data_IF_825346357863
#
_entry.id   IF_825346357863
#
_cell.length_a   1.000
_cell.length_b   1.000
_cell.length_c   1.000
_cell.angle_alpha   90.00
_cell.angle_beta   90.00
_cell.angle_gamma   90.00
#
_symmetry.space_group_name_H-M   'P 1'
#
loop_
_entity.id
_entity.type
_entity.pdbx_description
1 polymer ?
#
# COMPACT_ATOMS: atom_id res chain seq x y z
N UNK A 1 -43.64 17.81 -17.27
CA UNK A 1 -42.03 17.44 -16.08
C UNK A 1 -41.72 16.36 -15.52
N UNK A 2 -43.02 15.20 -15.09
CA UNK A 2 -42.86 14.21 -14.68
C UNK A 2 -41.96 13.28 -15.72
N UNK A 3 -41.48 12.89 -17.01
CA UNK A 3 -40.87 12.13 -18.06
C UNK A 3 -39.66 12.30 -17.76
N UNK A 4 -39.06 13.91 -17.53
CA UNK A 4 -37.38 14.21 -17.67
C UNK A 4 -37.13 13.67 -16.20
N UNK A 5 -37.92 13.85 -15.19
CA UNK A 5 -37.25 13.43 -13.65
C UNK A 5 -37.16 11.87 -13.69
N UNK A 6 -38.11 11.07 -14.02
CA UNK A 6 -38.08 9.42 -13.95
C UNK A 6 -36.88 9.23 -14.80
N UNK A 7 -36.61 9.70 -16.67
CA UNK A 7 -35.44 8.85 -17.07
C UNK A 7 -33.94 9.46 -16.20
N UNK A 8 -34.04 10.63 -15.43
CA UNK A 8 -32.33 11.02 -14.97
C UNK A 8 -33.02 10.04 -13.48
N UNK A 9 -33.55 9.93 -12.93
CA UNK A 9 -33.25 8.91 -11.65
C UNK A 9 -32.92 7.72 -11.96
N UNK A 10 -33.59 7.02 -13.65
CA UNK A 10 -33.00 5.67 -13.70
C UNK A 10 -31.78 5.57 -14.06
N UNK A 11 -31.41 6.64 -14.42
CA UNK A 11 -29.53 6.94 -15.36
C UNK A 11 -28.77 6.93 -14.24
N UNK A 12 -29.30 7.81 -13.33
CA UNK A 12 -28.36 7.67 -12.02
C UNK A 12 -28.54 6.67 -11.10
N UNK A 13 -29.68 5.48 -10.79
CA UNK A 13 -29.14 4.52 -10.17
C UNK A 13 -28.49 3.56 -11.00
N UNK A 14 -28.88 3.48 -12.49
CA UNK A 14 -27.45 2.84 -13.22
C UNK A 14 -26.12 3.23 -13.30
N UNK A 15 -26.64 4.24 -13.07
CA UNK A 15 -24.69 4.59 -13.22
C UNK A 15 -24.19 4.28 -11.63
N UNK A 16 -25.06 3.92 -10.76
CA UNK A 16 -24.40 3.70 -9.55
C UNK A 16 -24.35 2.93 -9.05
N UNK A 17 -25.42 1.75 -9.90
CA UNK A 17 -24.88 0.20 -9.51
C UNK A 17 -23.77 -0.61 -10.90
N UNK A 18 -23.89 0.30 -11.81
CA UNK A 18 -22.31 0.21 -12.79
C UNK A 18 -20.87 0.44 -12.00
N UNK A 19 -21.37 1.82 -11.19
CA UNK A 19 -19.81 1.76 -10.45
C UNK A 19 -19.85 0.59 -9.00
N UNK A 20 -20.61 0.62 -8.53
CA UNK A 20 -20.44 -0.63 -7.76
C UNK A 20 -20.06 -1.80 -8.32
N UNK A 21 -20.29 -3.07 -8.86
CA UNK A 21 -20.18 -3.47 -9.89
C UNK A 21 -18.84 -3.45 -10.69
N UNK A 22 -18.44 -2.35 -10.95
CA UNK A 22 -16.94 -2.34 -11.51
C UNK A 22 -15.99 -2.04 -9.92
N UNK A 23 -16.60 -1.72 -8.76
CA UNK A 23 -15.50 -1.33 -7.39
C UNK A 23 -15.27 -2.65 -7.12
N UNK A 24 -16.69 -3.64 -6.97
CA UNK A 24 -16.54 -5.10 -6.61
C UNK A 24 -15.27 -5.72 -7.44
N UNK A 25 -15.60 -5.75 -8.89
CA UNK A 25 -15.02 -6.90 -9.54
C UNK A 25 -13.50 -5.68 -9.22
N UNK A 26 -13.11 -5.20 -9.25
CA UNK A 26 -11.63 -4.55 -8.84
C UNK A 26 -11.08 -5.20 -7.89
N UNK A 27 -12.03 -5.10 -6.73
CA UNK A 27 -11.94 -5.51 -5.14
C UNK A 27 -11.35 -6.90 -5.27
N UNK A 28 -12.31 -7.58 -6.05
CA UNK A 28 -11.93 -9.33 -6.08
C UNK A 28 -10.83 -9.63 -7.23
N UNK A 29 -10.72 -8.88 -7.97
CA UNK A 29 -9.38 -9.30 -8.75
C UNK A 29 -8.19 -9.11 -7.82
N UNK A 30 -7.90 -7.72 -7.33
CA UNK A 30 -6.90 -7.70 -6.50
C UNK A 30 -6.70 -8.64 -5.33
N UNK A 31 -7.92 -8.69 -5.09
CA UNK A 31 -8.28 -10.12 -3.79
C UNK A 31 -7.28 -11.70 -4.16
N UNK A 32 -7.12 -11.66 -5.27
CA UNK A 32 -6.68 -12.71 -6.35
C UNK A 32 -5.46 -12.84 -6.41
N UNK A 33 -4.83 -11.57 -6.87
CA UNK A 33 -3.36 -10.65 -7.13
C UNK A 33 -2.67 -10.52 -6.68
N UNK A 34 -3.35 -10.28 -5.35
CA UNK A 34 -2.20 -9.95 -4.51
C UNK A 34 -1.71 -10.97 -3.43
N UNK A 35 -2.42 -12.25 -3.31
CA UNK A 35 -1.77 -13.79 -2.43
C UNK A 35 -0.54 -14.08 -3.70
N UNK A 36 -1.10 -13.85 -4.75
CA UNK A 36 -0.36 -14.30 -6.01
C UNK A 36 0.84 -14.12 -5.83
N UNK A 37 0.91 -12.30 -6.29
CA UNK A 37 2.09 -11.87 -6.12
C UNK A 37 3.27 -12.04 -5.31
N UNK A 38 2.05 -11.83 -4.28
CA UNK A 38 3.60 -12.06 -2.76
C UNK A 38 4.15 -13.33 -3.14
N UNK A 39 3.40 -14.33 -3.39
CA UNK A 39 3.69 -15.62 -3.01
C UNK A 39 4.88 -15.98 -4.46
N UNK A 40 4.87 -15.12 -5.17
CA UNK A 40 5.64 -14.91 -6.46
C UNK A 40 6.98 -14.48 -6.06
N UNK A 41 6.73 -13.03 -5.48
CA UNK A 41 8.16 -12.65 -5.05
C UNK A 41 8.80 -13.30 -4.02
N UNK A 42 7.78 -14.23 -2.84
CA UNK A 42 8.85 -15.10 -1.84
C UNK A 42 9.45 -16.00 -2.63
N UNK A 43 8.80 -16.72 -3.71
CA UNK A 43 9.61 -17.82 -4.19
C UNK A 43 10.65 -17.25 -4.96
N UNK A 44 10.61 -16.16 -5.37
CA UNK A 44 11.54 -15.71 -6.45
C UNK A 44 12.98 -15.26 -5.09
N UNK A 45 12.27 -14.76 -4.22
CA UNK A 45 13.44 -14.94 -2.73
C UNK A 45 14.20 -15.78 -2.73
N UNK A 46 13.21 -16.93 -2.48
CA UNK A 46 14.12 -18.40 -1.96
C UNK A 46 14.94 -19.04 -2.61
N UNK A 47 14.52 -18.86 -4.30
CA UNK A 47 14.85 -19.55 -5.42
C UNK A 47 16.40 -18.75 -5.49
N UNK A 48 16.13 -17.60 -5.52
CA UNK A 48 17.90 -17.02 -5.54
C UNK A 48 18.57 -17.28 -4.31
N UNK A 49 17.78 -17.12 -3.03
CA UNK A 49 18.98 -17.33 -1.87
C UNK A 49 19.31 -18.83 -2.16
N UNK A 50 18.66 -19.89 -2.37
CA UNK A 50 18.87 -21.34 -2.41
C UNK A 50 19.97 -21.90 -4.22
N UNK A 51 20.16 -20.91 -4.96
CA UNK A 51 20.73 -21.26 -6.12
C UNK A 51 21.71 -20.71 -6.32
N UNK A 52 21.85 -19.40 -5.40
CA UNK A 52 23.37 -18.36 -5.37
C UNK A 52 23.84 -18.22 -4.69
N UNK A 53 23.89 -18.64 -3.38
CA UNK A 53 24.49 -19.12 -1.83
C UNK A 53 26.26 -18.60 -2.19
N UNK A 54 26.71 -18.78 -3.32
CA UNK A 54 28.00 -17.84 -3.43
C UNK A 54 27.63 -16.47 -3.85
N UNK A 55 26.48 -15.88 -4.40
CA UNK A 55 26.38 -14.10 -4.20
C UNK A 55 26.89 -13.73 -2.79
N UNK A 56 27.98 -13.27 -2.30
CA UNK A 56 28.59 -12.50 -1.29
C UNK A 56 27.92 -11.07 -1.69
N UNK A 57 27.14 -10.70 -0.93
CA UNK A 57 26.91 -8.91 -0.41
C UNK A 57 28.51 -8.45 -0.13
N UNK A 58 29.06 -7.12 -0.91
CA UNK A 58 30.01 -6.69 -0.46
C UNK A 58 30.28 -6.37 1.37
N UNK A 59 29.35 -6.32 2.26
CA UNK A 59 29.22 -6.79 3.57
C UNK A 59 29.46 -8.11 4.26
N UNK A 60 30.00 -9.21 3.22
CA UNK A 60 29.96 -10.34 3.92
C UNK A 60 28.91 -11.32 4.16
N UNK A 61 27.74 -11.07 3.67
CA UNK A 61 26.62 -11.77 4.04
C UNK A 61 25.97 -12.33 2.94
N UNK A 62 25.13 -13.70 3.28
CA UNK A 62 24.67 -14.41 2.37
C UNK A 62 23.76 -13.59 1.75
N UNK A 63 23.23 -14.14 0.74
CA UNK A 63 21.54 -13.90 -0.17
C UNK A 63 20.31 -13.60 0.48
N UNK A 64 20.41 -14.32 1.61
CA UNK A 64 19.13 -14.09 2.68
C UNK A 64 19.23 -12.79 3.25
N UNK A 65 20.21 -12.55 3.54
CA UNK A 65 20.11 -11.28 4.79
C UNK A 65 20.34 -10.10 4.10
N UNK A 66 20.52 -9.83 2.38
CA UNK A 66 20.31 -8.63 2.11
C UNK A 66 19.72 -8.83 0.54
N UNK A 67 19.01 -10.46 0.45
CA UNK A 67 17.77 -9.66 -0.62
C UNK A 67 16.45 -9.59 -0.17
N UNK A 68 16.38 -9.06 1.06
CA UNK A 68 15.00 -8.91 2.07
C UNK A 68 14.68 -8.03 0.92
N UNK A 69 14.55 -6.80 0.48
CA UNK A 69 14.23 -5.64 -0.32
C UNK A 69 12.88 -6.52 -1.19
N UNK A 70 13.49 -7.60 -1.80
CA UNK A 70 12.70 -8.68 -2.69
C UNK A 70 11.31 -8.90 -1.59
N UNK A 71 10.85 -9.13 -0.63
CA UNK A 71 9.86 -9.31 0.00
C UNK A 71 9.66 -8.25 0.70
N UNK A 72 10.15 -7.19 0.81
CA UNK A 72 9.39 -5.76 0.78
C UNK A 72 8.87 -5.03 -0.02
N UNK A 73 8.79 -5.44 -1.87
CA UNK A 73 8.61 -5.44 -2.48
C UNK A 73 6.97 -6.30 -2.61
N UNK A 74 7.02 -7.30 -2.52
CA UNK A 74 5.84 -8.04 -2.13
C UNK A 74 4.70 -7.43 -1.54
N UNK A 75 5.03 -6.58 -0.28
CA UNK A 75 3.83 -5.95 0.15
C UNK A 75 3.59 -4.51 0.13
N UNK A 76 4.77 -3.96 -0.31
CA UNK A 76 4.41 -2.66 -0.64
C UNK A 76 3.47 -2.42 -1.84
N UNK A 77 3.57 -3.30 -2.82
CA UNK A 77 3.15 -2.69 -4.53
C UNK A 77 1.73 -2.90 -4.17
N UNK A 78 1.07 -4.05 -3.98
CA UNK A 78 -0.07 -4.23 -3.51
C UNK A 78 -1.30 -3.60 -2.63
N UNK A 79 -0.17 -3.15 -1.12
CA UNK A 79 -0.72 -2.58 -0.42
C UNK A 79 -1.01 -0.48 -1.01
N UNK A 80 0.03 -0.43 -1.93
CA UNK A 80 0.11 0.87 -2.47
C UNK A 80 -0.80 1.09 -3.52
N UNK A 81 -1.39 -0.25 -4.62
CA UNK A 81 -2.20 0.19 -5.02
C UNK A 81 -3.52 0.19 -4.38
N UNK A 82 -3.52 -0.79 -3.24
CA UNK A 82 -4.89 -0.50 -2.50
C UNK A 82 -4.90 0.95 -2.37
N UNK A 83 -4.36 1.43 -1.76
CA UNK A 83 -4.56 3.16 -0.94
C UNK A 83 -4.78 3.89 -2.12
N UNK A 84 -4.24 4.14 -3.32
CA UNK A 84 -5.11 4.52 -4.97
C UNK A 84 -6.16 4.04 -5.17
N UNK A 85 -6.70 2.83 -5.52
CA UNK A 85 -7.73 2.25 -5.56
C UNK A 85 -8.96 2.58 -4.73
N UNK A 86 -8.55 2.47 -3.57
CA UNK A 86 -9.29 3.23 -2.53
C UNK A 86 -9.81 4.29 -1.97
N UNK A 87 -8.59 5.56 -2.68
CA UNK A 87 -8.41 6.98 -2.59
C UNK A 87 -7.89 7.43 -0.53
N UNK A 88 -7.55 5.98 0.01
CA UNK A 88 -7.20 6.42 1.33
C UNK A 88 -5.59 6.54 1.58
N UNK A 89 -5.34 7.69 2.05
CA UNK A 89 -4.02 7.89 2.42
C UNK A 89 -3.16 6.73 3.38
N UNK A 90 -4.60 7.11 4.35
CA UNK A 90 -4.28 6.49 6.01
C UNK A 90 -3.77 5.02 5.52
N UNK A 91 -4.47 4.22 4.20
CA UNK A 91 -3.82 2.94 3.51
C UNK A 91 -2.72 2.62 3.14
N UNK A 92 -1.83 3.58 3.38
CA UNK A 92 -0.40 3.85 2.57
C UNK A 92 0.53 2.71 3.52
N UNK A 93 1.47 1.69 2.78
CA UNK A 93 2.07 1.36 4.26
C UNK A 93 3.23 1.87 4.29
N UNK A 94 3.17 2.67 5.14
CA UNK A 94 4.12 3.81 5.57
C UNK A 94 5.05 3.07 6.73
N UNK A 95 4.39 1.76 7.14
CA UNK A 95 5.30 1.23 8.04
C UNK A 95 6.27 -0.10 6.78
N UNK A 96 6.11 0.26 5.72
CA UNK A 96 7.40 -0.89 4.84
C UNK A 96 8.21 0.35 4.96
N UNK A 97 7.85 1.35 4.38
CA UNK A 97 8.58 2.55 4.21
C UNK A 97 9.93 2.85 5.27
N UNK A 98 9.17 2.89 6.90
CA UNK A 98 9.90 3.03 7.57
C UNK A 98 10.76 1.77 8.21
N UNK A 99 10.37 0.35 8.05
CA UNK A 99 10.97 -0.85 8.30
C UNK A 99 12.03 -0.87 7.51
N UNK A 100 11.90 -0.68 5.95
CA UNK A 100 12.83 -0.49 4.86
C UNK A 100 14.04 0.25 5.20
N UNK A 101 13.69 1.51 5.41
CA UNK A 101 14.81 2.75 6.49
C UNK A 101 15.53 2.20 7.55
N UNK A 102 14.78 1.48 8.21
CA UNK A 102 15.66 0.91 9.72
C UNK A 102 16.48 -0.10 9.02
N UNK A 103 15.89 -1.26 8.59
CA UNK A 103 17.02 -2.53 7.75
C UNK A 103 17.81 -1.73 7.12
N UNK A 104 18.22 -0.74 6.34
CA UNK A 104 18.66 -0.53 4.81
C UNK A 104 20.07 0.10 6.17
N UNK A 105 19.21 1.15 7.01
CA UNK A 105 20.75 2.06 7.61
C UNK A 105 21.42 0.87 8.70
N UNK A 106 20.52 -0.22 8.89
CA UNK A 106 20.59 -0.88 10.51
C UNK A 106 22.27 -1.77 10.00
N UNK A 107 21.31 -2.37 8.49
CA UNK A 107 22.63 -3.07 7.71
C UNK A 107 23.76 -2.63 7.33
N UNK A 108 23.84 -1.09 6.88
CA UNK A 108 24.93 -0.56 6.15
C UNK A 108 25.81 -0.05 7.20
N UNK A 109 25.41 0.84 8.05
CA UNK A 109 26.19 1.70 9.42
C UNK A 109 26.16 1.13 10.68
N UNK A 110 27.73 1.22 11.23
CA UNK A 110 27.94 0.80 12.50
C UNK A 110 26.94 1.58 13.33
N UNK A 111 26.57 0.30 14.14
CA UNK A 111 25.69 1.09 15.18
C UNK A 111 24.25 1.56 15.18
N UNK A 112 24.20 1.11 13.44
CA UNK A 112 22.54 1.71 12.74
C UNK A 112 21.76 1.41 13.45
N UNK A 113 21.77 0.14 14.06
CA UNK A 113 19.87 -0.64 14.84
C UNK A 113 19.48 0.68 16.35
N UNK A 114 20.81 1.14 16.87
CA UNK A 114 20.11 1.76 17.90
C UNK A 114 20.25 3.69 17.74
N UNK A 115 20.76 3.43 16.66
CA UNK A 115 20.59 5.34 16.03
C UNK A 115 19.56 5.42 15.14
N UNK A 116 18.90 4.37 14.37
CA UNK A 116 17.99 4.66 13.59
C UNK A 116 16.47 4.30 14.03
N UNK A 117 16.18 4.42 15.54
CA UNK A 117 14.88 3.77 16.38
C UNK A 117 14.26 5.13 15.80
N UNK A 118 14.52 6.36 15.87
CA UNK A 118 13.55 7.55 15.41
C UNK A 118 13.25 7.34 14.47
N UNK A 119 13.04 6.70 13.44
CA UNK A 119 12.23 6.06 12.29
C UNK A 119 11.01 5.53 12.39
N UNK A 120 11.05 4.79 13.59
CA UNK A 120 9.73 4.28 14.44
C UNK A 120 8.62 5.26 14.33
N UNK A 121 8.86 7.03 14.91
CA UNK A 121 8.09 7.84 15.21
C UNK A 121 7.78 8.44 13.56
N UNK A 122 8.27 8.37 12.61
CA UNK A 122 7.14 8.46 11.32
C UNK A 122 5.78 7.71 11.21
N UNK A 123 5.69 6.29 11.90
CA UNK A 123 4.72 5.59 12.14
C UNK A 123 3.71 6.88 12.51
N UNK A 124 3.38 6.64 13.80
CA UNK A 124 2.15 7.67 14.51
C UNK A 124 2.35 9.06 13.43
N UNK A 125 3.34 9.77 13.35
CA UNK A 125 3.45 10.93 12.74
C UNK A 125 2.18 11.39 11.17
N UNK A 126 2.84 9.79 9.93
CA UNK A 126 1.91 9.80 9.25
C UNK A 126 0.74 9.34 9.60
N UNK A 127 0.36 8.63 10.17
CA UNK A 127 -1.12 8.64 10.57
C UNK A 127 -1.68 9.66 10.99
N UNK A 128 -1.74 10.63 11.83
CA UNK A 128 -1.51 11.63 12.34
C UNK A 128 -2.02 12.77 11.27
N UNK A 129 -1.25 12.88 10.59
CA UNK A 129 -1.28 13.67 9.16
C UNK A 129 -2.07 13.02 8.33
N UNK A 130 -2.04 11.92 8.02
CA UNK A 130 -2.69 11.56 6.61
C UNK A 130 -4.12 11.58 6.82
N UNK A 131 -4.55 11.26 8.61
CA UNK A 131 -5.87 11.24 9.03
C UNK A 131 -6.64 12.46 8.81
N UNK A 132 -5.56 13.53 9.46
CA UNK A 132 -6.24 14.77 9.47
C UNK A 132 -6.56 15.16 7.96
N UNK A 133 -5.91 14.92 6.95
CA UNK A 133 -5.81 15.35 5.82
C UNK A 133 -7.24 15.02 5.03
N UNK A 134 -7.54 13.47 5.02
CA UNK A 134 -8.70 12.43 4.92
C UNK A 134 -10.04 13.01 5.67
N UNK A 135 -9.44 13.73 6.99
CA UNK A 135 -11.05 14.21 7.56
C UNK A 135 -11.02 15.26 6.93
N UNK A 136 -10.72 16.40 6.21
CA UNK A 136 -10.53 17.29 5.83
C UNK A 136 -11.39 17.37 4.58
N UNK A 137 -10.60 16.10 3.73
CA UNK A 137 -10.83 15.86 2.67
C UNK A 137 -12.75 15.77 2.69
N UNK A 138 -12.93 14.71 3.35
CA UNK A 138 -14.63 14.01 3.74
C UNK A 138 -15.14 15.39 3.71
N UNK A 139 -14.91 15.80 4.49
CA UNK A 139 -16.06 17.42 5.12
C UNK A 139 -15.95 18.37 3.86
N UNK A 140 -14.58 18.31 2.90
CA UNK A 140 -14.70 19.44 2.07
C UNK A 140 -16.28 19.02 0.87
N UNK A 141 -15.82 17.70 1.33
CA UNK A 141 -16.73 16.98 -0.26
C UNK A 141 -18.06 16.93 0.21
N UNK A 142 -18.43 16.66 1.59
CA UNK A 142 -20.17 16.68 2.16
C UNK A 142 -20.41 18.27 2.26
N UNK A 143 -19.61 19.00 2.38
CA UNK A 143 -19.85 20.34 1.98
C UNK A 143 -20.48 21.04 0.64
N UNK A 144 -19.68 20.32 -0.41
CA UNK A 144 -19.67 20.64 -1.97
C UNK A 144 -21.12 19.76 -2.24
N UNK A 145 -21.61 18.86 -1.62
CA UNK A 145 -22.66 18.06 -2.18
C UNK A 145 -24.18 18.41 -1.31
N UNK A 146 -23.72 19.53 -0.58
CA UNK A 146 -24.85 20.57 0.16
C UNK A 146 -25.62 19.33 1.18
N UNK A 147 -24.90 18.29 1.71
CA UNK A 147 -25.33 17.85 2.93
C UNK A 147 -25.39 18.50 4.45
N UNK A 148 -24.75 19.87 4.13
CA UNK A 148 -24.93 20.21 5.83
C UNK A 148 -25.96 21.50 5.24
#
# INVERSE_FOLDING_TARGET
MDHITITINTTDEEQRKAKKKKKFLITLINSVIEPFFIAAMISVYILISAFCPNMMSPSGFTPWAYLWPIIFLAWVVPETMRAIVEKKITLFPIWALTLFFYLFFGFYFVNGWAIYWPFWLMLPIFYLIAGSIEKAIRTFKEYKNGDF
#
